data_IF_933067017008
#
_entry.id   IF_933067017008
#
_cell.length_a   1.000
_cell.length_b   1.000
_cell.length_c   1.000
_cell.angle_alpha   90.00
_cell.angle_beta   90.00
_cell.angle_gamma   90.00
#
_symmetry.space_group_name_H-M   'P 1'
#
loop_
_entity.id
_entity.type
_entity.pdbx_description
1 polymer ?
#
# COMPACT_ATOMS: atom_id res chain seq x y z
N UNK A 1 16.12 22.34 -16.39
CA UNK A 1 15.72 23.50 -16.62
C UNK A 1 15.64 24.36 -15.75
N UNK A 2 14.85 24.13 -14.70
CA UNK A 2 14.86 24.69 -13.80
C UNK A 2 15.72 24.96 -13.13
N UNK A 3 16.22 23.84 -12.33
CA UNK A 3 17.92 23.72 -11.45
C UNK A 3 18.78 24.28 -11.94
N UNK A 4 19.03 24.74 -13.42
CA UNK A 4 20.27 25.19 -14.06
C UNK A 4 20.36 26.53 -14.10
N UNK A 5 19.08 27.27 -14.21
CA UNK A 5 17.91 28.33 -14.19
C UNK A 5 18.40 29.22 -12.63
N UNK A 6 18.23 28.32 -11.65
CA UNK A 6 17.78 28.54 -10.42
C UNK A 6 19.67 28.95 -10.07
N UNK A 7 20.42 27.63 -9.95
CA UNK A 7 21.85 27.80 -9.33
C UNK A 7 22.67 28.79 -10.47
N UNK A 8 22.38 29.21 -12.01
CA UNK A 8 23.13 30.02 -12.16
C UNK A 8 22.42 31.24 -11.81
N UNK A 9 21.25 31.76 -11.26
CA UNK A 9 20.92 33.04 -10.23
C UNK A 9 21.55 32.73 -8.92
N UNK A 10 21.83 31.69 -8.06
CA UNK A 10 22.44 31.98 -7.37
C UNK A 10 24.09 32.33 -7.30
N UNK A 11 24.70 31.91 -8.55
CA UNK A 11 26.15 31.92 -8.53
C UNK A 11 26.46 33.87 -9.52
N UNK A 12 25.36 34.29 -9.69
CA UNK A 12 25.64 35.49 -10.48
C UNK A 12 25.43 36.64 -9.30
N UNK A 13 25.89 37.77 -8.51
CA UNK A 13 27.75 37.88 -9.31
C UNK A 13 28.53 37.25 -8.35
N UNK A 14 29.66 36.41 -8.82
CA UNK A 14 30.87 35.99 -7.99
C UNK A 14 31.93 36.89 -7.07
N UNK A 15 31.91 36.81 -5.82
CA UNK A 15 32.88 37.65 -5.16
C UNK A 15 32.17 38.50 -4.18
N UNK A 16 30.98 38.69 -4.12
CA UNK A 16 30.42 39.55 -2.99
C UNK A 16 29.23 38.74 -2.45
N UNK A 17 29.37 39.02 -0.96
CA UNK A 17 28.27 38.57 -0.19
C UNK A 17 26.88 38.04 -0.64
N UNK A 18 26.23 37.19 -0.37
CA UNK A 18 25.32 36.73 -0.95
C UNK A 18 23.74 37.61 -0.26
N UNK A 19 23.45 38.13 -1.13
CA UNK A 19 21.94 39.04 -0.96
C UNK A 19 20.86 38.01 -0.21
N UNK A 20 19.92 38.90 0.66
CA UNK A 20 18.79 38.00 1.01
C UNK A 20 17.64 37.23 0.11
N UNK A 21 17.62 37.69 -1.22
CA UNK A 21 16.94 36.80 -2.40
C UNK A 21 17.90 36.07 -2.71
N UNK A 22 18.95 35.85 -2.75
CA UNK A 22 20.39 34.67 -3.15
C UNK A 22 20.25 33.95 -1.95
N UNK A 23 20.17 34.00 -0.74
CA UNK A 23 19.55 33.00 -0.21
C UNK A 23 18.78 32.09 -0.27
N UNK A 24 17.54 32.72 -0.68
CA UNK A 24 16.30 32.13 -0.99
C UNK A 24 16.24 31.53 -2.38
N UNK A 25 17.08 31.95 -3.31
CA UNK A 25 17.02 30.96 -4.38
C UNK A 25 17.69 29.75 -4.39
N UNK A 26 18.95 30.09 -3.23
CA UNK A 26 19.98 29.18 -3.17
C UNK A 26 19.36 27.94 -2.42
N UNK A 27 18.72 27.80 -1.22
CA UNK A 27 18.10 27.04 -0.61
C UNK A 27 16.74 26.14 -2.10
N UNK A 28 16.48 27.11 -2.25
CA UNK A 28 14.98 26.74 -3.27
C UNK A 28 16.09 25.46 -4.33
N UNK A 29 17.29 26.12 -4.95
CA UNK A 29 18.44 25.14 -5.89
C UNK A 29 18.83 23.49 -5.27
N UNK A 30 19.28 24.11 -4.26
CA UNK A 30 19.42 22.49 -3.44
C UNK A 30 18.11 21.70 -2.99
N UNK A 31 16.95 22.26 -2.90
CA UNK A 31 15.99 21.74 -2.70
C UNK A 31 15.98 21.00 -4.57
N UNK A 32 15.65 21.61 -5.14
CA UNK A 32 15.69 20.93 -6.64
C UNK A 32 16.57 20.49 -6.87
N UNK A 33 17.81 20.20 -6.61
CA UNK A 33 19.00 19.52 -6.88
C UNK A 33 18.88 17.61 -6.33
N UNK A 34 18.14 17.93 -5.21
CA UNK A 34 17.77 16.64 -4.43
C UNK A 34 16.76 16.08 -5.25
N UNK A 35 15.65 16.52 -5.93
CA UNK A 35 14.65 16.16 -6.67
C UNK A 35 14.81 15.65 -7.75
N UNK A 36 15.91 16.72 -8.20
CA UNK A 36 16.62 16.09 -9.88
C UNK A 36 17.24 14.55 -9.38
N UNK A 37 18.02 14.21 -8.30
CA UNK A 37 18.74 13.53 -7.77
C UNK A 37 17.86 11.82 -8.03
N UNK A 38 16.73 12.25 -7.34
CA UNK A 38 15.64 11.61 -7.03
C UNK A 38 15.07 10.98 -8.79
N UNK A 39 14.91 11.64 -9.65
CA UNK A 39 14.65 11.45 -11.25
C UNK A 39 16.13 10.83 -12.04
N UNK A 40 17.07 10.74 -11.70
CA UNK A 40 17.95 10.23 -11.90
C UNK A 40 18.40 9.06 -11.44
N UNK A 41 17.70 8.32 -10.49
CA UNK A 41 17.99 7.06 -9.52
C UNK A 41 17.02 6.49 -9.79
N UNK A 42 15.73 7.02 -10.86
CA UNK A 42 14.75 6.07 -11.38
C UNK A 42 15.32 5.36 -12.73
N UNK A 43 16.22 5.56 -12.97
CA UNK A 43 16.99 5.00 -14.28
C UNK A 43 18.18 4.12 -13.87
N UNK A 44 17.73 3.64 -12.86
CA UNK A 44 19.14 2.54 -11.75
C UNK A 44 18.39 1.06 -11.81
N UNK A 45 18.18 0.24 -12.35
CA UNK A 45 17.36 -1.04 -12.32
C UNK A 45 16.92 -1.50 -11.18
N UNK A 46 17.41 -1.25 -9.92
CA UNK A 46 16.92 -1.65 -8.79
C UNK A 46 16.48 -1.00 -8.05
N UNK A 47 16.67 0.25 -8.11
CA UNK A 47 16.36 1.49 -7.26
C UNK A 47 14.86 2.04 -8.16
N UNK A 48 14.89 2.11 -9.25
CA UNK A 48 14.49 3.22 -9.99
C UNK A 48 12.78 2.49 -10.11
N UNK A 49 12.56 1.17 -10.20
CA UNK A 49 11.19 0.58 -9.50
C UNK A 49 10.26 1.33 -8.38
N UNK A 50 11.29 1.38 -7.30
CA UNK A 50 11.01 2.15 -6.12
C UNK A 50 10.23 3.89 -5.76
N UNK A 51 11.10 4.32 -6.56
CA UNK A 51 11.29 5.87 -7.21
C UNK A 51 10.01 6.02 -7.92
N UNK A 52 9.87 5.31 -9.22
CA UNK A 52 8.79 5.33 -10.33
C UNK A 52 7.55 5.29 -9.08
N UNK A 53 7.40 4.49 -8.61
CA UNK A 53 6.42 3.75 -7.08
C UNK A 53 5.86 5.35 -6.46
N UNK A 54 6.80 5.44 -6.03
CA UNK A 54 7.03 6.74 -4.95
C UNK A 54 6.51 7.86 -5.37
N UNK A 55 7.19 8.02 -6.84
CA UNK A 55 6.59 9.58 -7.42
C UNK A 55 4.64 9.12 -7.73
N UNK A 56 4.47 8.04 -8.49
CA UNK A 56 2.80 7.69 -8.44
C UNK A 56 2.19 8.07 -7.13
N UNK A 57 2.73 7.13 -6.45
CA UNK A 57 2.16 7.59 -4.77
C UNK A 57 2.01 9.10 -4.45
N UNK A 58 3.01 10.11 -4.53
CA UNK A 58 2.90 11.02 -4.50
C UNK A 58 2.18 11.87 -4.98
N UNK A 59 1.84 11.98 -6.49
CA UNK A 59 0.59 12.26 -7.31
C UNK A 59 -0.54 11.97 -6.74
N UNK A 60 -1.02 10.27 -6.44
CA UNK A 60 -2.21 10.65 -5.91
C UNK A 60 -2.62 11.21 -4.76
N UNK A 61 -1.65 11.26 -3.82
CA UNK A 61 -1.75 12.15 -2.43
C UNK A 61 -2.16 13.49 -3.03
N UNK A 62 -1.60 14.27 -3.80
CA UNK A 62 -1.80 15.39 -4.19
C UNK A 62 -3.01 15.92 -4.78
N UNK A 63 -3.29 14.75 -5.67
CA UNK A 63 -4.54 14.81 -6.18
C UNK A 63 -5.66 14.63 -5.16
N UNK A 64 -5.72 14.07 -4.24
CA UNK A 64 -6.61 13.69 -2.84
C UNK A 64 -6.35 14.76 -1.96
N UNK A 65 -5.30 15.00 -1.81
CA UNK A 65 -5.10 16.15 -1.10
C UNK A 65 -5.73 17.93 -1.47
N UNK A 66 -6.23 17.69 -2.22
CA UNK A 66 -7.09 18.82 -3.18
C UNK A 66 -8.64 18.66 -2.30
N UNK A 67 -9.40 17.78 -1.65
CA UNK A 67 -10.31 17.62 -0.90
C UNK A 67 -10.07 18.44 0.30
N UNK A 68 -8.73 17.80 1.14
CA UNK A 68 -8.43 18.59 1.80
C UNK A 68 -8.39 19.82 2.26
N UNK A 69 -7.62 20.70 1.30
CA UNK A 69 -7.58 21.96 1.43
C UNK A 69 -8.56 22.51 1.44
N UNK A 70 -9.98 22.27 0.63
CA UNK A 70 -11.44 22.73 1.48
C UNK A 70 -11.54 22.79 2.40
N UNK A 71 -11.28 21.85 2.98
CA UNK A 71 -11.71 21.80 4.53
C UNK A 71 -10.58 22.50 5.47
N UNK A 72 -9.81 22.23 5.24
CA UNK A 72 -8.72 23.26 5.80
C UNK A 72 -8.92 24.70 5.70
N UNK A 73 -9.38 25.15 4.54
CA UNK A 73 -9.73 26.79 4.22
C UNK A 73 -10.93 27.26 4.88
N UNK A 74 -11.81 25.99 5.27
CA UNK A 74 -13.15 26.33 5.91
C UNK A 74 -13.12 26.64 7.36
N UNK A 75 -12.37 25.13 7.63
CA UNK A 75 -12.05 25.60 9.09
C UNK A 75 -10.48 26.57 9.24
N UNK A 76 -9.94 27.07 8.70
CA UNK A 76 -9.06 28.25 8.96
C UNK A 76 -9.32 29.24 8.98
N UNK A 77 -10.70 29.73 7.79
CA UNK A 77 -11.09 30.86 8.11
C UNK A 77 -12.43 31.09 9.13
N UNK A 78 -12.78 30.03 9.69
CA UNK A 78 -13.34 30.19 11.23
C UNK A 78 -12.44 30.72 12.35
N UNK A 79 -11.50 29.40 12.45
CA UNK A 79 -10.30 30.27 13.39
C UNK A 79 -10.20 31.61 13.31
N UNK A 80 -9.99 32.32 12.36
CA UNK A 80 -9.84 33.37 11.58
C UNK A 80 -10.46 34.28 12.34
N UNK A 81 -11.58 34.56 11.94
CA UNK A 81 -12.88 35.06 13.16
C UNK A 81 -12.63 34.97 14.32
N UNK A 82 -12.83 33.62 15.07
CA UNK A 82 -13.38 33.66 15.93
C UNK A 82 -11.75 33.63 17.46
N UNK A 83 -10.48 33.73 16.78
CA UNK A 83 -9.80 33.28 17.15
C UNK A 83 -8.60 34.79 16.92
N UNK A 84 -8.68 35.15 16.20
CA UNK A 84 -8.07 36.33 15.08
C UNK A 84 -7.41 36.84 16.00
N UNK A 85 -7.50 37.20 17.41
CA UNK A 85 -6.17 38.20 18.73
C UNK A 85 -5.17 37.04 18.84
N UNK A 86 -5.56 35.72 18.75
CA UNK A 86 -3.95 35.05 18.74
C UNK A 86 -3.38 35.22 17.47
N UNK A 87 -1.83 35.26 17.59
CA UNK A 87 -0.56 35.48 17.04
C UNK A 87 -0.83 34.43 15.82
N UNK A 88 -1.13 32.96 16.30
CA UNK A 88 -1.40 31.88 14.95
C UNK A 88 -2.38 32.29 14.17
N UNK A 89 -3.18 32.86 14.56
CA UNK A 89 -4.60 33.18 13.74
C UNK A 89 -5.10 34.89 13.30
N UNK A 90 -3.55 35.62 13.51
CA UNK A 90 -3.32 36.84 13.16
C UNK A 90 -3.94 37.66 11.82
N UNK A 91 -3.88 36.53 10.82
CA UNK A 91 -3.92 36.14 9.60
C UNK A 91 -4.57 35.21 8.82
N UNK A 92 -5.06 35.29 8.04
CA UNK A 92 -5.90 33.98 7.28
C UNK A 92 -5.23 33.42 6.35
N UNK A 93 -3.99 33.59 6.03
CA UNK A 93 -2.97 32.62 5.94
C UNK A 93 -2.48 32.08 6.98
N UNK A 94 -1.76 32.65 7.83
CA UNK A 94 -1.57 31.98 8.98
C UNK A 94 -2.57 30.99 9.45
N UNK A 95 -3.99 31.37 10.23
CA UNK A 95 -4.97 30.17 10.05
C UNK A 95 -4.93 29.13 9.58
N UNK A 96 -5.01 29.64 8.11
CA UNK A 96 -4.74 28.24 7.19
C UNK A 96 -3.60 27.18 7.50
N UNK A 97 -2.25 27.56 8.20
CA UNK A 97 -1.52 27.37 7.74
C UNK A 97 -1.45 26.62 9.26
N UNK A 98 -1.75 27.09 10.88
CA UNK A 98 -1.93 26.55 12.03
C UNK A 98 -3.27 25.31 12.33
N UNK A 99 -4.77 25.29 10.84
CA UNK A 99 -5.41 24.61 10.73
C UNK A 99 -4.93 23.58 9.85
N UNK A 100 -3.87 23.46 8.87
CA UNK A 100 -3.18 22.46 8.74
C UNK A 100 -2.10 21.60 9.11
N UNK A 101 -1.44 22.66 10.22
CA UNK A 101 -0.34 22.14 11.20
C UNK A 101 -1.50 21.19 12.41
N UNK A 102 -2.46 21.43 12.68
CA UNK A 102 -3.38 20.56 13.79
C UNK A 102 -4.22 19.86 12.68
N UNK A 103 -3.94 19.17 11.87
CA UNK A 103 -4.82 18.52 10.56
C UNK A 103 -3.46 17.28 10.94
N UNK A 104 -2.46 17.73 11.31
CA UNK A 104 -1.13 16.37 11.00
C UNK A 104 -1.37 15.96 12.67
N UNK A 105 -1.75 17.19 13.35
CA UNK A 105 -1.68 16.48 14.70
C UNK A 105 -1.04 16.96 15.93
N UNK A 106 -0.39 18.08 15.58
CA UNK A 106 0.12 19.02 16.89
C UNK A 106 -1.16 19.88 17.43
N UNK A 107 -1.29 20.08 18.70
CA UNK A 107 -1.91 20.40 19.38
C UNK A 107 -1.41 21.51 20.35
N UNK A 108 -1.46 22.75 20.35
CA UNK A 108 -0.65 24.13 21.05
C UNK A 108 -2.22 24.10 21.70
N UNK A 109 -3.13 23.54 22.63
CA UNK A 109 -3.72 23.84 23.33
C UNK A 109 -3.71 24.95 24.63
N UNK A 110 -2.56 24.89 25.06
CA UNK A 110 -1.84 25.31 26.25
C UNK A 110 -1.65 27.05 25.90
N UNK A 111 -1.08 27.65 24.39
CA UNK A 111 -0.86 29.00 24.08
C UNK A 111 -1.99 29.42 23.72
N UNK A 112 -3.07 28.59 23.12
CA UNK A 112 -4.07 28.96 22.08
C UNK A 112 -5.22 29.47 23.32
N UNK A 113 -5.80 28.47 24.29
CA UNK A 113 -6.68 28.33 25.02
C UNK A 113 -6.39 29.07 26.54
N UNK A 114 -5.43 28.60 27.13
CA UNK A 114 -5.33 28.63 28.91
C UNK A 114 -4.49 29.97 28.73
N UNK A 115 -3.67 30.11 28.26
CA UNK A 115 -2.56 31.54 28.50
C UNK A 115 -3.81 33.03 28.15
N UNK A 116 -4.47 33.29 26.88
CA UNK A 116 -5.51 34.00 27.09
C UNK A 116 -6.47 33.99 27.86
N UNK A 117 -6.88 32.80 28.67
CA UNK A 117 -7.91 32.88 29.82
C UNK A 117 -7.38 33.80 30.73
N UNK A 118 -6.01 32.69 31.17
CA UNK A 118 -5.82 33.34 32.21
C UNK A 118 -5.57 34.36 32.35
N UNK A 119 -4.82 35.34 31.33
CA UNK A 119 -4.57 36.30 31.13
C UNK A 119 -5.25 37.84 31.22
N UNK A 120 -6.69 37.36 31.17
CA UNK A 120 -8.07 38.33 30.68
C UNK A 120 -7.75 38.81 29.53
N UNK A 121 -7.25 38.17 28.52
CA UNK A 121 -7.09 38.99 26.93
C UNK A 121 -8.26 38.94 26.00
N UNK A 122 -8.77 37.77 26.27
CA UNK A 122 -9.86 37.49 25.60
C UNK A 122 -11.09 38.45 25.15
N UNK A 123 -10.74 38.91 23.54
CA UNK A 123 -11.62 39.93 22.80
C UNK A 123 -13.23 39.81 22.86
N UNK A 124 -13.06 38.68 22.99
CA UNK A 124 -14.77 38.10 22.31
C UNK A 124 -15.49 37.20 23.63
N UNK A 125 -16.83 36.97 23.70
CA UNK A 125 -17.55 36.17 24.67
C UNK A 125 -17.82 34.79 23.88
N UNK A 126 -17.01 34.47 22.86
CA UNK A 126 -17.41 32.68 22.21
C UNK A 126 -16.40 31.85 22.96
N UNK A 127 -16.31 31.79 23.55
CA UNK A 127 -15.21 30.27 24.03
C UNK A 127 -15.72 29.11 24.00
N UNK A 128 -16.47 29.09 24.83
CA UNK A 128 -17.51 27.79 24.11
C UNK A 128 -17.34 27.48 22.79
N UNK A 129 -18.09 28.64 21.72
CA UNK A 129 -18.18 28.02 20.87
C UNK A 129 -16.83 27.73 19.69
N UNK A 130 -15.62 28.45 20.05
CA UNK A 130 -14.22 28.42 20.11
C UNK A 130 -13.96 26.67 20.54
N UNK A 131 -14.22 26.28 21.55
CA UNK A 131 -13.44 25.36 22.04
C UNK A 131 -14.35 24.33 21.27
N UNK A 132 -15.74 24.16 21.26
CA UNK A 132 -16.22 23.14 20.43
C UNK A 132 -16.08 22.50 18.95
N UNK A 133 -16.17 24.20 18.17
CA UNK A 133 -15.00 24.38 16.70
C UNK A 133 -13.71 23.61 16.68
N UNK A 134 -13.00 23.94 17.73
CA UNK A 134 -11.51 23.50 17.97
C UNK A 134 -11.59 21.97 17.87
N UNK A 135 -12.75 21.29 18.84
CA UNK A 135 -12.37 20.02 19.36
C UNK A 135 -12.62 19.02 18.03
N UNK A 136 -14.05 19.58 17.23
CA UNK A 136 -14.13 19.21 16.82
C UNK A 136 -13.64 19.16 15.64
N UNK A 137 -12.38 20.60 15.16
CA UNK A 137 -11.55 20.16 13.83
C UNK A 137 -10.66 19.22 14.34
N UNK A 138 -10.22 19.17 15.60
CA UNK A 138 -8.67 18.36 15.92
C UNK A 138 -8.90 17.34 15.88
N UNK A 139 -10.49 16.52 15.86
CA UNK A 139 -10.81 15.26 16.17
C UNK A 139 -11.07 14.85 14.55
N UNK A 140 -11.88 15.74 13.79
CA UNK A 140 -12.33 15.30 12.69
C UNK A 140 -11.53 15.39 11.34
N UNK A 141 -10.66 16.50 11.20
CA UNK A 141 -10.11 16.28 10.17
C UNK A 141 -8.59 15.40 10.14
N UNK A 142 -7.57 15.52 11.24
CA UNK A 142 -6.68 14.06 11.25
C UNK A 142 -7.34 12.94 10.68
N UNK A 143 -8.70 12.02 11.49
CA UNK A 143 -9.19 10.93 11.03
C UNK A 143 -9.54 11.03 9.73
N UNK A 144 -10.51 12.07 9.60
CA UNK A 144 -10.59 12.01 7.76
C UNK A 144 -9.66 12.15 6.59
N UNK A 145 -8.14 13.05 7.19
CA UNK A 145 -7.15 12.87 6.43
C UNK A 145 -6.54 11.65 6.57
N UNK A 146 -6.21 10.90 7.50
CA UNK A 146 -5.27 9.64 7.65
C UNK A 146 -6.41 8.85 7.13
N UNK A 147 -7.54 8.55 6.90
CA UNK A 147 -8.05 7.91 6.62
C UNK A 147 -8.53 7.30 4.91
N UNK A 148 -8.88 8.88 4.37
CA UNK A 148 -8.26 9.15 2.96
C UNK A 148 -7.13 8.96 2.32
N UNK A 149 -6.16 8.99 3.14
CA UNK A 149 -4.86 9.03 2.64
C UNK A 149 -4.17 7.87 2.23
N UNK A 150 -4.47 6.90 3.78
CA UNK A 150 -4.16 5.81 3.70
C UNK A 150 -5.27 4.65 2.70
N UNK A 151 -6.68 4.97 2.81
CA UNK A 151 -7.32 4.11 1.94
C UNK A 151 -7.24 4.25 0.22
N UNK A 152 -6.64 5.26 0.17
CA UNK A 152 -6.31 5.64 -1.35
C UNK A 152 -4.77 5.02 -1.59
N UNK A 153 -3.54 5.36 -0.51
CA UNK A 153 -2.49 4.73 -0.57
C UNK A 153 -2.34 3.24 -1.12
N UNK A 154 -3.41 2.85 -0.24
CA UNK A 154 -2.79 0.98 0.03
C UNK A 154 -3.52 0.82 -1.63
N UNK A 155 -5.17 1.59 -1.72
CA UNK A 155 -5.61 1.38 -2.91
C UNK A 155 -5.19 1.45 -4.23
N UNK A 156 -3.93 2.39 -4.21
CA UNK A 156 -2.79 2.47 -5.43
C UNK A 156 -1.22 1.67 -5.47
N UNK A 157 -0.79 1.34 -4.44
CA UNK A 157 0.27 0.56 -4.09
C UNK A 157 -0.61 -1.36 -4.65
N UNK A 158 -1.46 -1.49 -4.42
CA UNK A 158 -2.15 -2.48 -4.49
C UNK A 158 -2.40 -2.53 -5.87
N UNK A 159 -2.71 -2.23 -6.93
CA UNK A 159 -2.83 -1.47 -8.73
C UNK A 159 -1.08 -1.81 -8.89
N UNK A 160 -0.24 -1.14 -8.49
CA UNK A 160 0.83 -1.03 -9.01
C UNK A 160 1.72 -2.24 -8.48
N UNK A 161 1.68 -2.79 -7.73
CA UNK A 161 2.24 -4.31 -7.22
C UNK A 161 1.36 -5.43 -8.31
N UNK A 162 0.14 -5.27 -8.40
CA UNK A 162 -0.50 -6.18 -9.71
C UNK A 162 0.09 -6.29 -10.97
N UNK A 163 0.73 -5.23 -11.38
CA UNK A 163 0.96 -4.68 -12.47
C UNK A 163 2.43 -4.36 -12.32
N UNK A 164 3.24 -4.73 -11.41
CA UNK A 164 4.66 -4.92 -11.20
C UNK A 164 5.09 -6.80 -11.35
N UNK A 165 3.79 -7.43 -10.82
CA UNK A 165 4.02 -8.87 -10.83
C UNK A 165 3.59 -9.45 -12.20
N UNK A 166 2.02 -8.56 -13.21
CA UNK A 166 2.54 -9.18 -14.41
C UNK A 166 3.17 -8.49 -15.19
N UNK A 167 4.25 -7.47 -15.26
CA UNK A 167 5.25 -7.25 -16.01
C UNK A 167 6.52 -8.14 -15.96
N UNK A 168 6.57 -8.31 -14.69
CA UNK A 168 7.55 -9.53 -14.33
C UNK A 168 7.48 -10.82 -15.35
N UNK A 169 5.88 -11.26 -15.04
CA UNK A 169 5.46 -12.61 -15.62
C UNK A 169 5.46 -12.50 -17.49
N UNK A 170 5.29 -11.32 -17.69
CA UNK A 170 5.42 -10.69 -19.59
C UNK A 170 6.81 -10.67 -19.66
N UNK A 171 7.75 -10.35 -19.00
CA UNK A 171 9.17 -10.58 -19.36
C UNK A 171 9.71 -11.88 -19.41
N UNK A 172 8.73 -12.90 -18.06
CA UNK A 172 9.36 -14.07 -18.43
C UNK A 172 8.73 -15.01 -19.73
N UNK A 173 8.16 -14.58 -19.85
CA UNK A 173 7.35 -15.08 -20.83
C UNK A 173 7.64 -15.15 -22.35
N UNK A 174 8.09 -13.62 -22.75
CA UNK A 174 8.63 -12.99 -23.76
C UNK A 174 9.93 -13.63 -24.00
N UNK A 175 10.75 -13.70 -22.84
CA UNK A 175 12.18 -14.20 -22.89
C UNK A 175 11.96 -15.95 -23.20
N UNK A 176 10.84 -16.86 -22.47
CA UNK A 176 10.67 -17.98 -23.07
C UNK A 176 10.05 -18.18 -24.04
N UNK A 177 9.37 -17.36 -25.01
CA UNK A 177 9.16 -16.98 -26.33
C UNK A 177 10.16 -17.15 -27.39
N UNK A 178 11.25 -16.03 -26.94
CA UNK A 178 12.42 -15.74 -27.60
C UNK A 178 13.74 -17.00 -27.70
N UNK A 179 13.28 -17.28 -26.37
CA UNK A 179 14.15 -19.29 -26.80
C UNK A 179 13.44 -20.51 -27.32
N UNK A 180 12.01 -20.21 -27.61
CA UNK A 180 11.53 -21.51 -28.15
C UNK A 180 11.66 -21.14 -29.62
N UNK A 181 11.70 -19.85 -29.91
CA UNK A 181 11.93 -19.42 -31.49
C UNK A 181 12.89 -19.28 -31.62
N UNK A 182 14.49 -19.57 -31.32
CA UNK A 182 15.59 -19.75 -31.51
C UNK A 182 15.88 -21.14 -31.63
N UNK A 183 15.34 -22.11 -30.48
CA UNK A 183 15.48 -23.04 -30.35
C UNK A 183 15.41 -24.22 -31.62
N UNK A 184 16.41 -25.09 -32.20
CA UNK A 184 16.16 -26.19 -33.31
C UNK A 184 15.24 -27.11 -32.88
N UNK A 185 14.26 -27.05 -34.61
CA UNK A 185 13.35 -28.02 -34.56
C UNK A 185 13.39 -29.22 -33.79
N UNK A 186 14.76 -29.89 -33.64
CA UNK A 186 14.93 -31.28 -32.83
C UNK A 186 15.07 -31.23 -31.16
N UNK A 187 15.71 -30.00 -30.86
CA UNK A 187 15.08 -29.63 -29.35
C UNK A 187 14.15 -29.61 -29.12
N UNK A 188 13.28 -29.42 -29.83
CA UNK A 188 11.27 -28.27 -29.50
C UNK A 188 11.11 -29.81 -29.46
N UNK A 189 10.83 -30.69 -30.64
CA UNK A 189 9.88 -31.87 -30.63
C UNK A 189 10.45 -32.75 -29.35
N UNK A 190 11.92 -33.17 -29.17
CA UNK A 190 12.13 -33.77 -27.79
C UNK A 190 11.48 -33.65 -27.03
N UNK A 191 11.53 -32.25 -26.38
CA UNK A 191 11.64 -31.40 -25.26
C UNK A 191 9.60 -31.79 -25.04
N UNK A 192 8.78 -31.41 -25.89
CA UNK A 192 7.23 -31.31 -26.00
C UNK A 192 7.30 -32.89 -25.69
N UNK A 193 7.40 -33.57 -26.75
CA UNK A 193 6.99 -35.56 -26.50
C UNK A 193 7.48 -35.35 -25.10
N UNK A 194 8.67 -35.60 -24.39
CA UNK A 194 9.01 -35.72 -23.00
C UNK A 194 8.02 -35.19 -21.62
N UNK A 195 7.45 -33.56 -22.34
CA UNK A 195 6.68 -33.76 -21.41
C UNK A 195 4.83 -33.95 -21.39
N UNK A 196 4.43 -34.86 -22.10
CA UNK A 196 3.62 -35.46 -22.71
C UNK A 196 3.71 -36.90 -22.23
N UNK A 197 4.85 -36.87 -22.55
CA UNK A 197 4.51 -38.52 -22.01
C UNK A 197 4.95 -38.75 -20.41
N UNK A 198 5.22 -37.99 -19.96
CA UNK A 198 6.03 -37.85 -18.27
C UNK A 198 4.04 -37.48 -17.65
N UNK A 199 3.33 -36.64 -18.60
CA UNK A 199 1.87 -36.60 -18.00
C UNK A 199 1.15 -37.71 -18.06
N UNK A 200 1.38 -38.35 -19.39
CA UNK A 200 0.52 -39.43 -19.52
C UNK A 200 0.95 -40.81 -18.10
N UNK A 201 2.29 -41.27 -18.32
CA UNK A 201 3.29 -41.73 -17.40
C UNK A 201 1.98 -41.63 -16.11
N UNK A 202 2.14 -40.07 -15.56
CA UNK A 202 1.80 -39.64 -14.51
C UNK A 202 0.46 -40.13 -13.94
N UNK A 203 -0.34 -39.88 -14.89
CA UNK A 203 -2.03 -40.00 -15.02
C UNK A 203 -2.24 -41.74 -14.89
N UNK A 204 -1.68 -42.43 -15.77
CA UNK A 204 -1.54 -43.67 -15.54
C UNK A 204 -1.17 -44.38 -14.22
N UNK A 205 -0.11 -44.18 -13.96
CA UNK A 205 0.69 -44.55 -12.14
C UNK A 205 -0.42 -43.95 -11.12
N UNK A 206 -1.61 -42.67 -11.58
CA UNK A 206 -2.52 -42.23 -10.27
C UNK A 206 -3.64 -43.41 -10.45
N UNK A 207 -4.24 -43.50 -12.30
CA UNK A 207 -4.75 -44.53 -12.33
C UNK A 207 -4.57 -45.70 -11.86
N UNK A 208 -3.53 -46.14 -12.08
CA UNK A 208 -2.85 -47.98 -11.80
C UNK A 208 -2.78 -47.80 -9.60
N UNK A 209 -3.08 -46.69 -9.41
CA UNK A 209 -3.10 -46.79 -7.80
C UNK A 209 -4.22 -46.54 -7.35
N UNK A 210 -5.11 -45.92 -8.02
CA UNK A 210 -6.29 -46.09 -7.64
C UNK A 210 -7.34 -47.66 -7.66
N UNK A 211 -7.13 -48.17 -8.66
CA UNK A 211 -7.50 -49.49 -8.95
C UNK A 211 -6.93 -50.81 -8.16
N UNK A 212 -5.26 -50.42 -7.51
CA UNK A 212 -4.84 -51.32 -6.66
C UNK A 212 -5.83 -51.02 -5.49
N UNK A 213 -6.19 -49.69 -5.17
CA UNK A 213 -6.61 -49.04 -3.75
C UNK A 213 -7.97 -50.19 -4.01
N UNK A 214 -8.55 -49.89 -5.39
CA UNK A 214 -10.05 -50.39 -5.20
C UNK A 214 -10.21 -51.86 -5.26
N UNK A 215 -8.88 -52.26 -5.47
CA UNK A 215 -9.16 -53.83 -5.46
C UNK A 215 -8.87 -54.54 -4.46
N UNK A 216 -7.94 -53.86 -3.57
CA UNK A 216 -7.54 -54.17 -1.92
C UNK A 216 -8.59 -53.75 -1.28
N UNK A 217 -9.59 -53.31 -1.44
CA UNK A 217 -10.79 -52.76 -0.80
C UNK A 217 -11.70 -53.88 -0.98
N UNK A 218 -12.17 -54.50 -2.32
CA UNK A 218 -12.99 -55.25 -2.42
C UNK A 218 -12.14 -56.73 -2.07
N UNK A 219 -10.70 -57.36 -2.07
CA UNK A 219 -10.42 -58.37 -1.81
C UNK A 219 -10.52 -58.67 -0.18
N UNK A 220 -10.14 -57.48 0.83
CA UNK A 220 -10.64 -57.36 2.53
C UNK A 220 -12.08 -57.44 2.52
N UNK A 221 -12.95 -56.86 1.72
CA UNK A 221 -14.59 -56.89 2.30
C UNK A 221 -15.04 -58.44 1.83
N UNK A 222 -14.15 -58.77 0.57
CA UNK A 222 -14.64 -60.81 0.17
C UNK A 222 -13.70 -61.49 1.74
N UNK A 223 -12.75 -61.40 2.06
CA UNK A 223 -12.33 -62.13 3.18
C UNK A 223 -13.12 -61.73 4.46
N UNK A 224 -13.43 -60.17 4.58
CA UNK A 224 -14.58 -60.09 5.78
C UNK A 224 -16.06 -60.66 5.88
N UNK A 225 -16.51 -60.91 4.81
CA UNK A 225 -17.62 -61.73 4.41
C UNK A 225 -17.24 -63.28 4.60
N UNK A 226 -16.49 -63.23 4.67
CA UNK A 226 -16.06 -65.07 4.34
C UNK A 226 -16.09 -65.61 5.71
N UNK A 227 -15.50 -64.88 6.30
CA UNK A 227 -15.08 -64.97 7.68
C UNK A 227 -16.53 -64.88 8.75
N UNK A 228 -17.45 -63.62 8.76
CA UNK A 228 -18.50 -63.42 9.41
C UNK A 228 -19.57 -64.45 9.01
N UNK A 229 -19.71 -65.42 7.56
CA UNK A 229 -20.27 -66.58 7.08
C UNK A 229 -20.09 -67.61 8.19
N UNK A 230 -18.43 -67.37 7.99
CA UNK A 230 -18.07 -69.31 8.73
C UNK A 230 -18.34 -69.03 10.52
N UNK A 231 -18.75 -67.46 11.01
CA UNK A 231 -18.68 -67.32 12.38
C UNK A 231 -20.09 -67.90 12.50
N UNK A 232 -21.37 -67.04 11.57
CA UNK A 232 -22.45 -67.25 11.58
C UNK A 232 -22.84 -68.98 11.52
N UNK A 233 -22.43 -69.73 10.94
CA UNK A 233 -22.61 -71.41 10.63
C UNK A 233 -22.09 -71.87 12.21
N UNK A 234 -20.59 -71.51 12.56
CA UNK A 234 -20.31 -72.36 13.65
C UNK A 234 -21.60 -71.56 15.49
N UNK A 235 -21.84 -70.34 15.22
CA UNK A 235 -23.05 -70.16 16.08
C UNK A 235 -24.42 -71.12 15.64
N UNK A 236 -24.59 -70.94 15.07
CA UNK A 236 -25.85 -72.08 14.52
C UNK A 236 -26.06 -73.67 15.01
N UNK A 237 -24.56 -73.88 14.93
CA UNK A 237 -24.30 -75.19 15.20
C UNK A 237 -24.18 -75.07 16.47
N UNK A 238 -23.52 -74.43 17.79
CA UNK A 238 -23.95 -74.13 18.80
C UNK A 238 -25.03 -73.82 19.63
N UNK A 239 -25.79 -73.16 19.03
CA UNK A 239 -27.67 -73.14 19.48
C UNK A 239 -28.10 -74.42 19.37
N UNK A 240 -28.02 -75.05 17.72
CA UNK A 240 -28.54 -76.52 18.57
C UNK A 240 -27.89 -77.15 19.33
N UNK A 241 -26.94 -77.67 19.81
CA UNK A 241 -26.21 -78.17 20.94
C UNK A 241 -26.28 -77.91 22.39
N UNK A 242 -26.76 -76.75 22.34
CA UNK A 242 -27.61 -76.05 23.78
C UNK A 242 -28.97 -76.42 24.13
N UNK A 243 -29.79 -76.87 23.22
CA UNK A 243 -30.97 -77.60 23.21
C UNK A 243 -31.04 -78.89 23.70
N UNK A 244 -30.19 -79.56 23.91
CA UNK A 244 -30.45 -80.75 24.56
C UNK A 244 -29.73 -81.55 26.19
#
# INVERSE_FOLDING_TARGET
MALYVSAIAFVVPPGQEPLPGQWAVGSITILLAWFNLLDYLQNLPTIGIYVAMFRSVSLTFFKVGALLVFLIVAFGLSFYIILGHEKAFSSGLYSILKTFDMMVGELDYNDMFFTPIYEKRTRYPFDILAIIIFLTCTTFLPIVAINLTVGLAVGDIDKIERNAVLSRIKVQVEFLDQIERELPSIIRERLYYSQEEKKELGFQMKLKTYFKQAQDVVEVEDEDNNTQNEIEEVKDQLKHQDEK
#
